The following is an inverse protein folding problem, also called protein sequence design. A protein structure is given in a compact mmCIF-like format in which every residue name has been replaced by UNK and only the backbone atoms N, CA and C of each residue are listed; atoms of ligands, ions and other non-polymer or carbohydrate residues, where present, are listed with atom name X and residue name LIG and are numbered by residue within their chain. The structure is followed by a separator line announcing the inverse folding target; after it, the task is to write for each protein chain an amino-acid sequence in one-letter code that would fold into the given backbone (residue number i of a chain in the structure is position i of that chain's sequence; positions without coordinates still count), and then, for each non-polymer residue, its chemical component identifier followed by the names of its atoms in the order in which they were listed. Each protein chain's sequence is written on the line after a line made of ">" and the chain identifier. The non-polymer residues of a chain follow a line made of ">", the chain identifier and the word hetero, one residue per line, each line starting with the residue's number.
data_IF_602057784367
#
_entry.id   IF_602057784367
#
_cell.length_a   1.000
_cell.length_b   1.000
_cell.length_c   1.000
_cell.angle_alpha   90.00
_cell.angle_beta   90.00
_cell.angle_gamma   90.00
#
_symmetry.space_group_name_H-M   'P 1'
#
loop_
_entity.id
_entity.type
_entity.pdbx_description
1 polymer ?
#
# COMPACT_ATOMS: atom_id res chain seq x y z
N UNK A 1 -9.11 9.79 -3.66
CA UNK A 1 -8.76 8.03 -3.85
C UNK A 1 -10.29 7.85 -3.92
N UNK A 2 -10.47 6.62 -5.04
CA UNK A 2 -11.21 5.55 -4.92
C UNK A 2 -10.63 4.33 -4.28
N UNK A 3 -11.48 3.92 -3.40
CA UNK A 3 -11.00 2.58 -3.27
C UNK A 3 -12.00 1.82 -3.16
N UNK A 4 -11.95 0.56 -3.71
CA UNK A 4 -13.25 -0.27 -3.64
C UNK A 4 -12.89 -2.09 -2.84
N UNK A 5 -13.68 -2.52 -2.29
CA UNK A 5 -13.17 -3.61 -1.79
C UNK A 5 -13.29 -4.02 -0.21
N UNK A 6 -12.43 -4.68 0.64
CA UNK A 6 -12.30 -5.50 2.05
C UNK A 6 -11.86 -3.97 2.82
N UNK A 7 -11.39 -2.66 2.34
CA UNK A 7 -11.21 -1.63 3.12
C UNK A 7 -11.79 -1.07 4.05
N UNK A 8 -12.32 -1.86 5.09
CA UNK A 8 -12.76 -1.33 6.34
C UNK A 8 -12.39 -1.16 7.43
N UNK A 9 -11.61 -0.53 7.82
CA UNK A 9 -11.08 -0.69 9.40
C UNK A 9 -11.97 0.07 10.57
N UNK A 10 -11.75 -0.34 11.47
CA UNK A 10 -13.10 0.02 12.82
C UNK A 10 -11.84 -0.46 14.27
N UNK A 11 -12.50 0.07 14.83
CA UNK A 11 -12.44 -0.25 16.16
C UNK A 11 -12.15 -1.34 16.69
N UNK A 12 -11.36 -2.31 16.88
CA UNK A 12 -11.15 -3.20 17.65
C UNK A 12 -10.73 -4.57 16.59
N UNK A 13 -10.56 -4.20 15.82
CA UNK A 13 -10.31 -4.74 13.89
C UNK A 13 -9.31 -4.26 13.48
N UNK A 14 -7.98 -4.59 13.58
CA UNK A 14 -6.81 -3.89 13.07
C UNK A 14 -7.26 -4.60 11.60
N UNK A 15 -6.74 -4.09 10.78
CA UNK A 15 -6.37 -4.52 8.93
C UNK A 15 -5.22 -4.16 8.80
N UNK A 16 -4.57 -5.45 7.80
CA UNK A 16 -2.78 -4.49 7.21
C UNK A 16 -3.55 -5.10 6.06
N UNK A 17 -2.87 -4.20 5.25
CA UNK A 17 -2.71 -4.08 3.78
C UNK A 17 -2.02 -3.62 2.94
N UNK A 18 -1.40 -4.25 2.26
CA UNK A 18 -0.60 -3.83 1.41
C UNK A 18 -1.00 -3.48 -0.24
N UNK A 19 -0.29 -2.26 -0.13
CA UNK A 19 -0.48 -1.83 -1.47
C UNK A 19 0.41 -2.81 -2.74
N UNK A 20 -0.31 -3.10 -3.82
CA UNK A 20 1.02 -3.39 -4.95
C UNK A 20 0.64 -3.72 -6.18
N UNK A 21 1.55 -3.38 -6.96
CA UNK A 21 0.84 -2.87 -8.18
C UNK A 21 2.30 -2.57 -9.11
N UNK A 22 2.41 -2.09 -10.85
CA UNK A 22 3.21 -1.44 -11.80
C UNK A 22 3.95 -0.44 -10.79
N UNK A 23 5.20 -0.21 -11.61
CA UNK A 23 5.71 0.83 -10.90
C UNK A 23 4.96 2.49 -11.65
N UNK A 24 5.02 3.94 -10.91
CA UNK A 24 4.44 4.77 -11.81
C UNK A 24 3.08 4.81 -11.50
N UNK A 25 2.10 3.92 -10.60
CA UNK A 25 0.62 3.97 -10.36
C UNK A 25 0.85 5.28 -9.03
N UNK A 26 1.73 5.58 -8.31
CA UNK A 26 1.56 6.73 -7.20
C UNK A 26 1.57 5.56 -6.33
N UNK A 27 1.32 4.55 -5.84
CA UNK A 27 1.41 3.51 -4.69
C UNK A 27 1.63 4.59 -3.50
N UNK A 28 3.08 4.54 -3.71
CA UNK A 28 3.32 5.70 -2.17
C UNK A 28 2.86 6.92 -1.74
N UNK A 29 2.46 7.35 -2.37
CA UNK A 29 2.00 8.94 -2.50
C UNK A 29 0.20 9.20 -2.09
N UNK A 30 -0.25 7.98 -2.62
CA UNK A 30 -1.42 7.62 -2.60
C UNK A 30 -2.19 6.65 -1.08
N UNK A 31 -1.04 6.27 -0.78
CA UNK A 31 -1.01 5.41 0.78
C UNK A 31 -1.09 6.37 2.01
N UNK A 32 0.10 7.30 1.68
CA UNK A 32 -0.20 8.23 2.54
C UNK A 32 -1.35 9.02 2.75
N UNK A 33 -1.74 9.86 1.33
CA UNK A 33 -3.27 10.58 1.22
C UNK A 33 -4.30 9.60 1.97
N UNK A 34 -4.35 8.08 1.51
CA UNK A 34 -5.19 7.45 2.01
C UNK A 34 -5.03 7.18 3.61
N UNK A 35 -3.72 7.14 4.45
CA UNK A 35 -3.39 7.21 5.76
C UNK A 35 -4.13 8.26 6.18
N UNK A 36 -3.90 9.59 5.67
CA UNK A 36 -4.53 10.91 6.10
C UNK A 36 -5.89 10.77 6.52
N UNK A 37 -6.21 10.41 5.63
CA UNK A 37 -8.40 10.68 5.12
C UNK A 37 -8.48 9.62 6.32
N UNK A 38 -8.24 8.16 6.08
CA UNK A 38 -8.45 7.19 7.90
C UNK A 38 -8.28 8.11 9.16
N UNK A 39 -7.48 8.80 9.18
CA UNK A 39 -6.98 9.50 10.67
C UNK A 39 -7.39 10.30 10.95
N UNK A 40 -7.78 11.32 10.13
CA UNK A 40 -8.76 12.64 10.04
C UNK A 40 -10.06 12.30 10.21
N UNK A 41 -11.01 11.74 8.87
CA UNK A 41 -11.91 11.46 8.93
C UNK A 41 -12.81 10.52 10.24
N UNK A 42 -11.66 9.15 9.91
CA UNK A 42 -12.70 8.07 10.50
C UNK A 42 -11.87 7.69 12.07
N UNK A 43 -10.93 8.74 12.87
CA UNK A 43 -9.92 8.81 14.11
C UNK A 43 -9.62 7.46 14.19
N UNK A 44 -9.45 6.77 12.93
CA UNK A 44 -8.30 5.82 12.80
C UNK A 44 -7.34 5.83 13.13
N UNK A 45 -6.17 5.04 13.94
CA UNK A 45 -4.84 5.06 14.69
C UNK A 45 -4.71 4.40 13.49
N UNK A 46 -3.86 5.01 12.47
CA UNK A 46 -2.68 4.47 10.82
C UNK A 46 -1.64 4.24 11.30
N UNK A 47 -0.78 3.34 10.85
CA UNK A 47 0.74 2.69 10.94
C UNK A 47 0.67 2.14 9.42
N UNK A 48 2.25 3.52 8.95
CA UNK A 48 2.77 2.60 7.81
C UNK A 48 3.96 1.82 7.92
N UNK A 49 4.48 0.78 6.69
CA UNK A 49 5.46 0.45 6.76
C UNK A 49 5.84 0.09 5.22
N UNK A 50 6.72 0.93 4.70
CA UNK A 50 7.25 0.59 3.59
C UNK A 50 8.56 -0.44 3.39
N UNK A 51 8.49 -0.94 2.34
CA UNK A 51 9.72 -1.98 1.92
C UNK A 51 10.07 -1.33 0.17
N UNK A 52 9.57 -0.51 0.01
CA UNK A 52 10.23 0.49 -0.78
C UNK A 52 11.52 1.01 -0.74
N UNK A 53 12.50 0.24 -0.58
CA UNK A 53 13.95 1.05 -0.37
C UNK A 53 15.06 1.15 -1.25
N UNK A 54 14.39 0.83 -2.47
CA UNK A 54 14.94 1.11 -3.91
C UNK A 54 15.53 2.65 -4.04
N UNK A 55 15.05 3.66 -3.67
CA UNK A 55 15.67 5.11 -3.79
C UNK A 55 15.33 5.18 -2.72
N UNK A 56 16.99 5.83 -1.95
CA UNK A 56 16.52 6.81 -1.12
C UNK A 56 15.93 8.16 -0.45
N UNK A 57 16.18 8.70 -1.68
CA UNK A 57 15.03 10.04 -1.80
C UNK A 57 13.38 9.47 -1.38
N UNK A 58 13.37 8.72 -1.99
CA UNK A 58 11.64 8.00 -1.83
C UNK A 58 11.53 7.72 -0.35
N UNK A 59 12.37 7.06 0.39
CA UNK A 59 12.05 7.38 1.64
C UNK A 59 12.13 8.28 2.73
N UNK A 60 12.92 9.58 1.93
CA UNK A 60 12.83 10.77 2.53
C UNK A 60 11.50 11.23 2.49
N UNK A 61 11.28 11.59 0.82
CA UNK A 61 10.23 12.17 0.56
C UNK A 61 8.93 11.71 1.58
N UNK A 62 9.05 10.14 1.68
CA UNK A 62 7.87 9.70 2.47
C UNK A 62 7.88 9.96 3.93
N UNK A 63 8.75 10.19 4.52
CA UNK A 63 8.84 10.75 6.03
C UNK A 63 8.72 12.36 6.12
N UNK A 64 8.97 12.61 5.09
CA UNK A 64 8.54 14.45 4.96
C UNK A 64 6.98 14.33 5.08
N UNK A 65 6.48 13.69 4.44
CA UNK A 65 5.05 13.06 4.03
C UNK A 65 4.29 12.86 5.83
N UNK A 66 4.88 11.87 6.12
CA UNK A 66 4.24 10.85 7.21
C UNK A 66 4.57 12.10 8.52
N UNK A 67 5.12 12.55 8.45
CA UNK A 67 5.41 13.59 9.74
C UNK A 67 4.40 14.72 9.68
N UNK A 68 4.31 15.48 8.44
CA UNK A 68 3.17 16.23 7.91
C UNK A 68 2.34 15.95 8.71
N UNK A 69 1.95 14.51 8.57
CA UNK A 69 0.46 14.13 8.67
C UNK A 69 0.03 13.13 10.53
N UNK A 70 1.83 13.13 10.80
CA UNK A 70 1.81 12.59 12.20
C UNK A 70 1.30 10.90 11.98
N UNK A 71 1.72 10.13 10.56
CA UNK A 71 1.34 9.25 10.65
C UNK A 71 3.21 8.30 10.70
N UNK A 72 3.18 7.11 11.85
CA UNK A 72 4.14 6.56 12.36
C UNK A 72 4.49 5.84 10.83
N UNK A 73 6.03 5.78 10.74
CA UNK A 73 6.40 5.30 9.79
C UNK A 73 7.21 3.94 10.13
N UNK A 74 7.73 2.49 9.55
CA UNK A 74 8.84 1.91 9.57
C UNK A 74 9.18 1.30 8.68
N UNK A 75 10.72 1.71 8.21
CA UNK A 75 11.39 1.63 6.88
C UNK A 75 12.12 -0.35 7.01
N UNK A 76 11.54 -1.18 6.23
CA UNK A 76 11.40 -2.63 6.37
C UNK A 76 12.27 -2.93 5.10
N UNK A 77 13.02 -3.91 5.07
CA UNK A 77 13.66 -4.32 4.05
C UNK A 77 13.63 -6.77 4.39
N UNK A 78 13.02 -7.27 5.28
CA UNK A 78 12.67 -8.04 5.29
C UNK A 78 11.72 -8.82 5.92
N UNK A 79 10.71 -9.79 5.57
CA UNK A 79 9.52 -10.28 6.06
C UNK A 79 9.76 -10.14 7.70
N UNK A 80 10.86 -10.95 8.25
CA UNK A 80 11.22 -10.88 9.75
C UNK A 80 10.90 -9.15 9.96
N UNK A 81 11.72 -8.22 9.51
CA UNK A 81 11.41 -6.31 9.88
C UNK A 81 9.78 -6.18 9.92
N UNK A 82 9.50 -6.68 8.74
CA UNK A 82 7.69 -6.39 8.37
C UNK A 82 6.93 -6.91 9.24
N UNK A 83 7.58 -8.42 9.80
CA UNK A 83 6.61 -8.68 10.71
C UNK A 83 6.99 -7.84 12.60
N UNK A 84 7.98 -7.49 12.16
CA UNK A 84 8.08 -7.05 14.00
C UNK A 84 7.50 -5.55 13.34
N UNK A 85 7.67 -4.73 12.87
CA UNK A 85 6.79 -3.27 12.38
C UNK A 85 5.67 -3.48 12.88
N UNK A 86 4.76 -4.57 11.80
CA UNK A 86 3.26 -5.06 12.55
C UNK A 86 3.55 -4.97 13.57
N UNK A 87 3.76 -5.81 14.80
CA UNK A 87 3.92 -6.02 15.53
C UNK A 87 4.03 -4.62 16.75
N UNK A 88 4.63 -3.69 16.24
CA UNK A 88 4.80 -2.48 16.54
C UNK A 88 3.54 -1.38 16.70
N UNK A 89 2.46 -1.80 15.48
CA UNK A 89 1.56 -1.15 15.54
C UNK A 89 0.26 -2.16 15.78
N UNK A 90 0.69 -2.77 16.83
CA UNK A 90 -0.26 -3.67 17.15
C UNK A 90 -1.46 -2.70 18.21
N UNK A 91 -2.43 -2.91 17.84
CA UNK A 91 -3.51 -1.87 18.63
C UNK A 91 -4.11 -1.06 18.09
N UNK A 92 -3.32 -0.63 16.76
CA UNK A 92 -3.93 0.83 15.55
C UNK A 92 -4.89 0.08 14.48
N UNK A 93 -5.82 0.43 13.81
CA UNK A 93 -6.89 0.26 13.59
C UNK A 93 -6.45 -0.28 11.77
N UNK A 94 -5.28 0.41 11.60
CA UNK A 94 -4.99 -0.04 10.14
C UNK A 94 -3.58 -0.05 10.09
N UNK A 95 -2.96 -1.04 9.47
CA UNK A 95 -1.51 -1.08 8.85
C UNK A 95 -1.53 -0.91 7.22
N UNK A 96 -0.66 -0.23 6.92
CA UNK A 96 -0.93 0.34 5.43
C UNK A 96 1.09 0.18 5.08
N UNK A 97 1.09 -0.96 3.94
CA UNK A 97 2.29 -1.50 3.40
C UNK A 97 2.68 -0.65 2.23
N UNK A 98 3.74 -0.09 2.37
CA UNK A 98 4.16 0.15 0.84
C UNK A 98 5.21 -0.94 0.43
N UNK A 99 4.86 -1.25 -1.46
CA UNK A 99 5.84 -1.70 -2.01
C UNK A 99 6.38 -1.49 -3.03
N UNK A 100 7.68 -1.84 -4.21
CA UNK A 100 8.31 -1.66 -4.36
C UNK A 100 7.25 -1.98 -5.97
N UNK A 101 7.20 -1.22 -6.89
CA UNK A 101 6.64 -1.58 -8.32
C UNK A 101 7.52 -2.79 -9.06
N UNK A 102 6.23 -3.42 -9.51
CA UNK A 102 7.10 -4.83 -10.18
C UNK A 102 5.69 -5.11 -11.34
N UNK A 103 6.21 -4.83 -12.62
CA UNK A 103 5.54 -5.15 -14.30
C UNK A 103 4.79 -6.36 -13.76
N UNK A 104 3.53 -6.62 -14.19
CA UNK A 104 2.64 -7.38 -14.26
C UNK A 104 3.32 -8.39 -14.56
N UNK A 105 3.98 -9.00 -16.08
CA UNK A 105 4.43 -9.37 -16.39
C UNK A 105 5.88 -10.60 -15.60
N UNK A 106 6.60 -9.58 -14.75
CA UNK A 106 7.47 -10.22 -13.53
C UNK A 106 6.91 -11.05 -13.12
N UNK A 107 6.53 -11.94 -13.38
CA UNK A 107 5.38 -13.69 -12.45
C UNK A 107 6.68 -14.07 -11.16
N UNK A 108 7.59 -13.93 -11.48
CA UNK A 108 8.89 -14.29 -10.59
C UNK A 108 8.74 -13.18 -9.06
N UNK A 109 8.65 -12.07 -9.58
CA UNK A 109 9.17 -10.74 -8.55
C UNK A 109 7.38 -11.00 -8.05
N UNK A 110 6.99 -11.17 -8.25
CA UNK A 110 5.29 -11.14 -8.30
C UNK A 110 4.96 -12.52 -6.85
N UNK A 111 5.65 -13.15 -7.50
CA UNK A 111 5.43 -14.75 -6.16
C UNK A 111 6.14 -14.28 -5.16
N UNK A 112 7.62 -13.81 -5.17
CA UNK A 112 8.53 -13.63 -4.08
C UNK A 112 7.36 -12.46 -3.07
N UNK A 113 6.93 -11.33 -3.71
CA UNK A 113 6.13 -10.31 -2.99
C UNK A 113 5.51 -10.94 -1.95
N UNK A 114 4.29 -11.77 -2.97
CA UNK A 114 3.07 -12.61 -2.29
C UNK A 114 3.38 -13.80 -1.43
N UNK A 115 4.81 -13.97 -1.45
CA UNK A 115 5.17 -14.95 -0.25
C UNK A 115 5.79 -14.15 0.92
N UNK A 116 6.35 -13.16 0.60
CA UNK A 116 7.03 -12.16 2.02
C UNK A 116 5.77 -11.64 2.31
N UNK A 117 4.69 -10.84 1.87
CA UNK A 117 3.65 -11.03 2.24
C UNK A 117 2.89 -11.68 3.56
N UNK A 118 2.84 -12.67 2.84
CA UNK A 118 2.02 -14.30 4.29
C UNK A 118 3.40 -14.69 5.14
N UNK A 119 4.73 -14.69 4.54
CA UNK A 119 5.65 -14.84 6.05
C UNK A 119 5.63 -13.61 7.03
N UNK A 120 5.22 -12.56 6.52
CA UNK A 120 4.95 -11.29 7.36
C UNK A 120 3.46 -11.08 7.64
N UNK A 121 2.81 -11.58 7.71
CA UNK A 121 0.79 -12.24 8.15
C UNK A 121 0.36 -10.65 7.71
N UNK A 122 0.23 -10.04 6.48
CA UNK A 122 -0.47 -8.99 5.82
C UNK A 122 -1.27 -9.56 5.90
N UNK A 123 -2.73 -9.31 5.67
CA UNK A 123 -3.85 -10.29 5.66
C UNK A 123 -4.16 -9.82 4.22
N UNK A 124 -4.16 -8.39 3.81
CA UNK A 124 -4.81 -8.07 2.47
C UNK A 124 -4.02 -7.30 2.12
N UNK A 125 -4.22 -7.32 0.73
CA UNK A 125 -3.62 -6.76 -0.51
C UNK A 125 -4.45 -5.70 -2.00
N UNK A 126 -4.09 -4.54 -1.48
CA UNK A 126 -4.86 -3.83 -2.43
C UNK A 126 -4.24 -3.46 -4.02
N UNK A 127 -4.68 -3.77 -4.74
CA UNK A 127 -3.90 -3.60 -6.34
C UNK A 127 -4.20 -2.23 -7.15
N UNK A 128 -3.15 -1.30 -6.82
CA UNK A 128 -3.13 0.06 -7.45
C UNK A 128 -2.96 0.52 -8.81
N UNK A 129 -4.30 0.55 -9.60
CA UNK A 129 -4.19 0.88 -11.16
C UNK A 129 -3.73 2.13 -11.43
N UNK A 130 -3.13 2.67 -12.36
CA UNK A 130 -3.36 4.09 -12.87
C UNK A 130 -4.58 4.26 -13.69
N UNK A 131 -5.06 5.47 -13.22
CA UNK A 131 -6.47 6.17 -13.43
C UNK A 131 -6.37 5.98 -15.17
N UNK A 132 -5.51 6.44 -15.70
CA UNK A 132 -4.74 6.87 -16.74
C UNK A 132 -4.27 5.95 -18.00
N UNK A 133 -4.22 4.67 -17.34
CA UNK A 133 -4.25 3.20 -18.03
C UNK A 133 -5.11 3.13 -19.31
N UNK A 134 -4.49 2.11 -20.22
CA UNK A 134 -5.52 1.79 -20.96
C UNK A 134 -6.57 0.30 -20.22
N UNK A 135 -7.40 0.32 -20.48
CA UNK A 135 -8.13 -0.80 -20.48
C UNK A 135 -7.13 -2.63 -20.45
N UNK A 136 -6.25 -2.65 -21.45
CA UNK A 136 -5.44 -3.68 -21.48
C UNK A 136 -4.52 -3.82 -20.57
N UNK A 137 -4.08 -2.64 -20.24
CA UNK A 137 -2.75 -2.49 -19.43
C UNK A 137 -3.52 -2.63 -17.42
N UNK A 138 -4.96 -2.17 -17.54
CA UNK A 138 -5.12 -2.56 -16.15
C UNK A 138 -5.92 -4.31 -15.94
N UNK A 139 -6.26 -4.48 -17.09
CA UNK A 139 -5.99 -6.22 -17.29
C UNK A 139 -5.77 -7.16 -17.17
N UNK A 140 -4.11 -6.30 -17.88
CA UNK A 140 -2.18 -6.42 -17.24
C UNK A 140 -2.43 -6.92 -16.01
N UNK A 141 -2.08 -5.88 -15.47
CA UNK A 141 -2.31 -5.55 -14.05
C UNK A 141 -3.03 -6.74 -12.82
N UNK A 142 -3.88 -6.72 -13.52
CA UNK A 142 -5.04 -7.66 -12.48
C UNK A 142 -4.72 -8.87 -12.67
N UNK A 143 -4.52 -9.74 -13.98
CA UNK A 143 -3.96 -10.56 -14.41
C UNK A 143 -2.60 -11.38 -13.45
N UNK A 144 -1.83 -10.08 -13.98
CA UNK A 144 -0.30 -10.34 -13.29
C UNK A 144 -0.26 -10.68 -11.58
N UNK A 145 -0.86 -9.90 -11.43
CA UNK A 145 -0.96 -9.42 -9.50
C UNK A 145 -2.38 -10.87 -8.70
N UNK A 146 -2.78 -11.40 -9.77
CA UNK A 146 -3.68 -12.64 -9.10
C UNK A 146 -3.77 -13.45 -8.42
N UNK A 147 -2.17 -14.09 -8.60
CA UNK A 147 -1.57 -15.01 -7.32
C UNK A 147 -1.31 -14.24 -5.91
N UNK A 148 -1.13 -13.01 -5.72
CA UNK A 148 -0.74 -12.24 -4.49
C UNK A 148 -2.27 -12.51 -3.68
N UNK A 149 -3.43 -12.52 -3.97
CA UNK A 149 -4.93 -12.49 -3.33
C UNK A 149 -5.28 -10.99 -3.11
N UNK A 150 -5.86 -10.41 -4.17
CA UNK A 150 -6.23 -9.33 -4.11
C UNK A 150 -7.40 -8.85 -3.49
N UNK A 151 -7.47 -8.02 -2.88
CA UNK A 151 -9.13 -8.15 -2.20
C UNK A 151 -9.08 -6.77 -2.20
N UNK A 152 -8.74 -5.78 -2.32
CA UNK A 152 -9.15 -4.40 -3.17
C UNK A 152 -9.03 -3.67 -4.26
N UNK A 153 -9.29 -3.07 -4.70
CA UNK A 153 -8.24 -1.85 -5.58
C UNK A 153 -8.71 -0.24 -5.35
N UNK A 154 -6.94 0.38 -5.87
CA UNK A 154 -6.95 1.47 -5.79
C UNK A 154 -6.98 2.41 -6.64
N UNK A 155 -7.52 3.30 -7.11
CA UNK A 155 -7.27 3.76 -8.64
C UNK A 155 -7.24 5.50 -8.07
N UNK A 156 -6.29 6.26 -8.05
CA UNK A 156 -5.90 7.14 -7.89
C UNK A 156 -6.81 8.09 -8.65
N UNK A 157 -7.69 9.47 -8.21
CA UNK A 157 -8.45 9.91 -8.91
C UNK A 157 -7.21 10.94 -9.46
N UNK A 158 -7.21 11.31 -10.78
CA UNK A 158 -6.56 12.78 -11.20
C UNK A 158 -7.41 13.80 -10.53
N UNK A 159 -5.81 14.63 -9.27
CA UNK A 159 -7.13 15.87 -9.52
C UNK A 159 -6.87 16.64 -10.54
N UNK A 160 -8.39 16.94 -10.57
CA UNK A 160 -8.45 18.09 -11.78
C UNK A 160 -7.83 19.57 -11.00
N UNK A 161 -6.69 19.81 -11.62
CA UNK A 161 -6.10 21.19 -11.93
C UNK A 161 -7.55 21.81 -12.02
N UNK A 162 -8.15 22.64 -11.15
CA UNK A 162 -8.74 23.84 -11.77
C UNK A 162 -8.05 25.14 -11.90
N UNK A 163 -7.47 25.24 -13.10
CA UNK A 163 -7.18 26.59 -13.73
C UNK A 163 -8.18 27.50 -13.64
#
# INVERSE_FOLDING_TARGET
>A
IQVTGRLQPGPGQQQTVAAVGPSGTGKTVNLVKLAAQFQLQQQCQVGLITADTSQLTSVDQLRTYTDMFQVPLEVVATAREMRRARQQFAGFDLVLVDTAGIRPGDLSAIRVLGSLLVEAGIDEAMLVLNANGSQDSMLEAVEGFGSVGITSLMMPKLGRIRM
#
